data_IF_568423955616
#
_entry.id   IF_568423955616
#
_cell.length_a   1.000
_cell.length_b   1.000
_cell.length_c   1.000
_cell.angle_alpha   90.00
_cell.angle_beta   90.00
_cell.angle_gamma   90.00
#
_symmetry.space_group_name_H-M   'P 1'
#
loop_
_entity.id
_entity.type
_entity.pdbx_description
1 polymer ?
#
# COMPACT_ATOMS: atom_id res chain seq x y z
N UNK A 1 -21.68 71.67 -11.73
CA UNK A 1 -21.93 70.75 -10.96
C UNK A 1 -20.79 70.93 -10.22
N UNK A 2 -21.22 71.53 -8.99
CA UNK A 2 -19.95 71.69 -8.12
C UNK A 2 -19.47 69.99 -7.06
N UNK A 3 -18.38 69.29 -7.44
CA UNK A 3 -18.64 68.37 -6.85
C UNK A 3 -17.54 68.33 -5.83
N UNK A 4 -17.94 67.72 -4.51
CA UNK A 4 -17.74 68.17 -3.13
C UNK A 4 -16.13 67.25 -2.79
N UNK A 5 -15.57 67.80 -2.08
CA UNK A 5 -14.00 67.29 -1.59
C UNK A 5 -14.91 66.11 -1.37
N UNK A 6 -15.81 65.18 -0.67
CA UNK A 6 -16.27 64.01 -0.25
C UNK A 6 -16.59 63.24 -1.41
N UNK A 7 -16.70 63.42 -2.58
CA UNK A 7 -17.48 62.67 -3.47
C UNK A 7 -16.07 62.43 -4.74
N UNK A 8 -15.20 63.37 -4.64
CA UNK A 8 -13.34 63.25 -5.08
C UNK A 8 -13.31 61.92 -4.29
N UNK A 9 -13.01 62.18 -3.16
CA UNK A 9 -12.31 61.19 -2.24
C UNK A 9 -13.16 59.71 -2.55
N UNK A 10 -14.03 59.62 -2.51
CA UNK A 10 -14.79 57.97 -2.79
C UNK A 10 -14.87 57.76 -3.83
N UNK A 11 -14.62 58.48 -5.16
CA UNK A 11 -14.32 58.13 -6.39
C UNK A 11 -12.79 57.77 -6.57
N UNK A 12 -11.69 58.40 -6.38
CA UNK A 12 -10.31 58.14 -6.64
C UNK A 12 -10.26 56.64 -5.12
N UNK A 13 -11.10 56.40 -4.31
CA UNK A 13 -11.00 55.33 -3.59
C UNK A 13 -11.77 53.82 -4.22
N UNK A 14 -12.98 54.59 -5.14
CA UNK A 14 -13.31 53.52 -6.02
C UNK A 14 -12.49 52.84 -6.85
N UNK A 15 -11.52 53.95 -7.32
CA UNK A 15 -10.91 53.79 -8.70
C UNK A 15 -9.44 52.69 -8.62
N UNK A 16 -8.92 53.06 -7.47
CA UNK A 16 -7.45 52.65 -6.46
C UNK A 16 -8.18 51.11 -6.26
N UNK A 17 -9.41 50.65 -5.98
CA UNK A 17 -9.98 49.17 -5.36
C UNK A 17 -10.14 48.62 -6.86
N UNK A 18 -10.33 49.10 -7.80
CA UNK A 18 -10.97 48.66 -8.99
C UNK A 18 -9.75 48.31 -9.88
N UNK A 19 -8.52 49.39 -9.79
CA UNK A 19 -7.73 49.27 -10.31
C UNK A 19 -6.68 48.40 -9.70
N UNK A 20 -6.48 47.84 -8.24
CA UNK A 20 -5.77 46.76 -7.61
C UNK A 20 -6.70 45.60 -7.91
N UNK A 21 -7.76 45.12 -7.63
CA UNK A 21 -8.73 43.76 -8.09
C UNK A 21 -8.24 43.66 -9.61
N UNK A 22 -8.03 44.43 -10.36
CA UNK A 22 -7.96 44.07 -12.04
C UNK A 22 -6.49 43.82 -12.29
N UNK A 23 -5.36 44.43 -11.53
CA UNK A 23 -4.33 43.92 -11.44
C UNK A 23 -3.97 42.43 -11.03
N UNK A 24 -4.89 42.15 -9.74
CA UNK A 24 -4.72 41.07 -9.07
C UNK A 24 -5.23 40.00 -9.94
N UNK A 25 -6.28 40.37 -10.29
CA UNK A 25 -6.98 39.04 -11.26
C UNK A 25 -6.57 38.97 -12.45
N UNK A 26 -6.20 40.26 -13.46
CA UNK A 26 -5.56 39.91 -14.69
C UNK A 26 -4.30 40.23 -15.36
N UNK A 27 -3.11 40.23 -13.87
CA UNK A 27 -2.13 39.89 -14.88
C UNK A 27 -1.41 38.40 -13.77
N UNK A 28 -1.30 37.93 -15.29
CA UNK A 28 -0.77 36.80 -14.76
C UNK A 28 1.00 36.72 -14.35
N UNK A 29 0.80 36.82 -12.50
CA UNK A 29 1.61 36.94 -11.73
C UNK A 29 2.07 35.53 -11.22
N UNK A 30 2.35 34.88 -11.98
CA UNK A 30 2.83 33.38 -12.14
C UNK A 30 2.65 32.68 -10.69
N UNK A 31 1.82 31.70 -10.83
CA UNK A 31 1.62 30.89 -10.09
C UNK A 31 0.82 29.71 -11.54
N UNK A 32 1.76 29.69 -12.79
CA UNK A 32 1.43 28.89 -13.55
C UNK A 32 1.64 27.16 -12.60
N UNK A 33 1.03 26.22 -12.61
CA UNK A 33 1.27 24.97 -12.32
C UNK A 33 2.29 24.33 -12.86
N UNK A 34 2.86 23.53 -12.12
CA UNK A 34 4.00 23.14 -12.60
C UNK A 34 4.09 22.18 -13.63
N UNK A 35 4.52 22.25 -14.91
CA UNK A 35 5.22 21.32 -15.94
C UNK A 35 4.67 20.38 -15.91
N UNK A 36 3.85 19.64 -15.26
CA UNK A 36 3.44 18.06 -15.24
C UNK A 36 2.89 17.73 -16.43
N UNK A 37 3.31 17.12 -17.18
CA UNK A 37 2.72 16.59 -18.23
C UNK A 37 1.21 16.41 -18.00
N UNK A 38 0.43 17.02 -18.85
CA UNK A 38 -1.08 16.06 -18.85
C UNK A 38 -0.57 15.23 -19.56
N UNK A 39 -1.00 14.04 -18.62
CA UNK A 39 -1.04 12.88 -18.83
C UNK A 39 -2.75 13.00 -19.34
N UNK A 40 -3.25 12.75 -20.37
CA UNK A 40 -4.47 12.98 -21.22
C UNK A 40 -4.65 11.44 -20.50
N UNK A 41 -5.67 11.64 -19.41
CA UNK A 41 -6.09 10.75 -18.03
C UNK A 41 -6.52 9.27 -19.11
N UNK A 42 -5.68 8.50 -18.60
CA UNK A 42 -5.77 7.22 -19.48
C UNK A 42 -6.69 6.61 -18.44
N UNK A 43 -7.97 6.64 -19.03
CA UNK A 43 -9.65 6.39 -18.24
C UNK A 43 -9.29 4.95 -17.34
N UNK A 44 -7.83 3.87 -17.82
CA UNK A 44 -7.78 2.83 -17.22
C UNK A 44 -6.54 2.95 -16.07
N UNK A 45 -6.06 4.14 -15.52
CA UNK A 45 -4.98 4.87 -15.18
C UNK A 45 -6.35 5.03 -14.21
N UNK A 46 -7.23 6.05 -14.26
CA UNK A 46 -8.14 6.48 -13.69
C UNK A 46 -9.12 5.36 -12.23
N UNK A 47 -9.58 4.98 -13.52
CA UNK A 47 -10.27 3.43 -12.66
C UNK A 47 -9.29 2.69 -11.81
N UNK A 48 -7.91 2.27 -12.10
CA UNK A 48 -7.29 1.39 -11.45
C UNK A 48 -6.83 2.59 -10.29
N UNK A 49 -6.86 3.37 -9.96
CA UNK A 49 -6.72 4.72 -8.79
C UNK A 49 -8.07 4.40 -7.79
N UNK A 50 -9.03 4.55 -8.96
CA UNK A 50 -10.39 4.72 -8.26
C UNK A 50 -10.55 3.08 -7.25
N UNK A 51 -10.01 1.92 -8.02
CA UNK A 51 -10.13 0.38 -7.59
C UNK A 51 -9.31 0.39 -6.31
N UNK A 52 -7.81 1.08 -6.30
CA UNK A 52 -7.27 0.81 -5.26
C UNK A 52 -7.74 1.43 -3.91
N UNK A 53 -8.18 2.42 -4.40
CA UNK A 53 -8.75 2.87 -3.27
C UNK A 53 -10.26 2.53 -2.83
N UNK A 54 -11.02 1.97 -3.30
CA UNK A 54 -12.11 0.98 -2.85
C UNK A 54 -11.83 -0.15 -2.08
N UNK A 55 -10.65 -0.60 -2.92
CA UNK A 55 -10.04 -1.62 -1.99
C UNK A 55 -9.70 -1.20 0.02
N UNK A 56 -10.97 -1.14 0.57
CA UNK A 56 -10.02 -1.67 1.91
C UNK A 56 -8.92 -2.13 2.58
N UNK A 57 -8.13 -2.04 3.21
CA UNK A 57 -7.22 -2.30 3.40
C UNK A 57 -7.47 -3.61 4.24
N UNK A 58 -7.41 -4.63 3.94
CA UNK A 58 -8.08 -5.80 4.27
C UNK A 58 -7.60 -6.53 5.42
N UNK A 59 -7.86 -6.25 6.93
CA UNK A 59 -7.36 -6.85 7.96
C UNK A 59 -7.86 -7.90 7.84
N UNK A 60 -6.48 -9.03 8.45
CA UNK A 60 -6.44 -10.51 8.78
C UNK A 60 -6.87 -10.62 10.19
N UNK A 61 -7.57 -11.41 10.96
CA UNK A 61 -8.34 -11.44 12.12
C UNK A 61 -6.74 -12.74 12.60
N UNK A 62 -5.79 -12.65 13.30
CA UNK A 62 -5.30 -13.44 13.37
C UNK A 62 -5.59 -14.03 14.73
N UNK A 63 -6.46 -13.55 15.55
CA UNK A 63 -6.79 -14.36 17.34
C UNK A 63 -6.60 -15.54 17.03
N UNK A 64 -7.51 -16.18 15.70
CA UNK A 64 -7.61 -17.51 16.18
C UNK A 64 -5.93 -17.90 16.28
N UNK A 65 -4.99 -17.54 15.44
CA UNK A 65 -3.80 -18.38 15.86
C UNK A 65 -3.58 -18.41 16.77
N UNK A 66 -3.86 -17.55 18.23
CA UNK A 66 -3.03 -17.36 19.53
C UNK A 66 -4.00 -18.58 19.91
N UNK A 67 -4.78 -19.45 19.61
CA UNK A 67 -5.27 -20.08 20.93
C UNK A 67 -3.87 -21.16 20.33
N UNK A 68 -4.16 -21.87 21.72
CA UNK A 68 -2.88 -22.55 22.09
C UNK A 68 -2.91 -24.17 21.13
N UNK A 69 -4.55 -24.52 20.63
CA UNK A 69 -4.46 -25.83 19.72
C UNK A 69 -3.50 -25.69 17.82
N UNK A 70 -3.03 -23.75 18.21
CA UNK A 70 -2.77 -23.73 16.90
C UNK A 70 -0.72 -23.21 17.28
N UNK A 71 -0.10 -23.21 18.35
CA UNK A 71 0.84 -22.91 18.69
C UNK A 71 1.21 -24.00 19.62
N UNK A 72 0.70 -24.54 19.71
CA UNK A 72 1.07 -26.48 20.34
C UNK A 72 1.94 -27.07 19.13
N UNK A 73 2.74 -27.50 18.87
CA UNK A 73 3.58 -28.47 18.14
C UNK A 73 2.99 -29.39 19.08
N UNK A 74 2.50 -30.48 18.46
CA UNK A 74 2.75 -31.78 18.72
C UNK A 74 2.97 -32.86 18.05
N UNK A 75 4.67 -32.96 18.12
CA UNK A 75 5.14 -34.48 17.66
C UNK A 75 4.27 -35.82 17.29
N UNK A 76 3.39 -36.03 16.30
CA UNK A 76 2.79 -37.55 16.37
C UNK A 76 3.95 -38.24 15.17
N UNK A 77 4.74 -37.73 15.48
CA UNK A 77 5.87 -39.05 14.95
C UNK A 77 5.92 -40.39 15.05
N UNK A 78 5.88 -41.47 15.26
CA UNK A 78 6.38 -42.76 15.62
C UNK A 78 8.03 -42.30 15.70
N UNK A 79 8.58 -42.95 16.76
CA UNK A 79 9.83 -42.63 17.31
C UNK A 79 10.60 -43.87 16.50
N UNK A 80 11.76 -43.72 16.08
CA UNK A 80 12.27 -45.19 15.20
C UNK A 80 13.27 -45.76 15.74
N UNK A 81 12.80 -46.96 16.19
CA UNK A 81 13.82 -47.67 16.98
C UNK A 81 15.08 -47.90 16.37
N UNK A 82 16.12 -47.53 16.56
CA UNK A 82 17.46 -48.59 16.26
C UNK A 82 17.40 -49.89 16.34
N UNK A 83 17.37 -50.52 14.96
CA UNK A 83 17.86 -51.51 14.86
C UNK A 83 19.26 -51.95 14.76
N UNK A 84 19.51 -53.04 15.07
CA UNK A 84 20.70 -53.42 15.34
C UNK A 84 21.47 -53.57 14.03
N UNK A 85 22.55 -53.40 13.50
CA UNK A 85 23.22 -53.50 12.19
C UNK A 85 23.48 -54.95 11.94
N UNK A 86 22.55 -55.17 10.22
CA UNK A 86 22.53 -56.78 9.91
C UNK A 86 24.06 -57.20 10.09
N UNK A 87 24.07 -58.60 9.64
CA UNK A 87 24.99 -59.73 9.47
C UNK A 87 26.25 -59.01 8.52
N UNK A 88 27.42 -58.78 8.99
CA UNK A 88 28.19 -58.36 7.94
C UNK A 88 28.20 -59.29 6.92
N UNK A 89 27.98 -60.50 6.52
CA UNK A 89 27.60 -60.69 5.50
C UNK A 89 26.21 -61.35 5.21
N UNK A 90 25.50 -60.83 4.19
CA UNK A 90 24.00 -61.80 4.30
C UNK A 90 23.61 -63.04 4.00
N UNK A 91 24.63 -63.14 2.95
CA UNK A 91 24.84 -65.25 2.24
C UNK A 91 25.31 -65.50 3.29
N UNK A 92 26.47 -65.59 4.48
CA UNK A 92 27.06 -66.63 5.08
C UNK A 92 25.40 -67.72 5.18
N UNK A 93 26.30 -68.91 5.57
CA UNK A 93 25.50 -69.85 6.35
C UNK A 93 24.95 -69.43 7.72
N UNK A 94 23.41 -69.66 8.19
CA UNK A 94 22.93 -69.44 9.36
C UNK A 94 23.88 -70.83 10.59
N UNK A 95 24.41 -70.68 11.39
CA UNK A 95 24.79 -72.43 12.48
C UNK A 95 23.87 -72.54 12.58
N UNK A 96 23.88 -73.90 12.78
CA UNK A 96 23.00 -74.59 12.49
C UNK A 96 21.92 -75.38 12.15
N UNK A 97 21.83 -74.36 10.53
CA UNK A 97 21.12 -74.90 9.20
C UNK A 97 21.67 -75.46 8.20
N UNK A 98 22.15 -77.02 8.53
CA UNK A 98 22.54 -77.78 7.39
C UNK A 98 21.48 -77.69 6.11
N UNK A 99 21.90 -76.44 5.00
CA UNK A 99 21.47 -77.90 3.50
C UNK A 99 21.79 -78.68 3.38
N UNK A 100 20.09 -79.53 3.40
CA UNK A 100 20.13 -80.25 2.79
C UNK A 100 20.03 -80.28 1.33
#
# INVERSE_FOLDING_TARGET
>A
MKIDSNTILIIVATLVVAGGAYWYFFTDTGNEPPLTMAVAGNQAQTQFQTLVTELQPISFDTKIFSDKRFTSLVDLATPIAAETAGRSDPFASIPGVTEK
#
